data_IF_091330885666
#
_entry.id   IF_091330885666
#
_cell.length_a   1.000
_cell.length_b   1.000
_cell.length_c   1.000
_cell.angle_alpha   90.00
_cell.angle_beta   90.00
_cell.angle_gamma   90.00
#
_symmetry.space_group_name_H-M   'P 1'
#
loop_
_entity.id
_entity.type
_entity.pdbx_description
1 polymer ?
#
# COMPACT_ATOMS: atom_id res chain seq x y z
N UNK A 1 15.07 -13.73 1.91
CA UNK A 1 15.56 -11.99 1.25
C UNK A 1 15.40 -11.34 2.11
N UNK A 2 16.47 -10.15 2.22
CA UNK A 2 16.90 -9.56 3.74
C UNK A 2 15.77 -8.48 3.23
N UNK A 3 15.37 -7.78 4.39
CA UNK A 3 14.58 -6.92 4.70
C UNK A 3 15.18 -5.23 4.17
N UNK A 4 14.69 -5.73 2.62
CA UNK A 4 14.20 -3.95 2.02
C UNK A 4 13.55 -3.06 2.72
N UNK A 5 14.05 -2.18 3.56
CA UNK A 5 13.34 -1.20 3.59
C UNK A 5 13.00 -0.54 2.94
N UNK A 6 11.95 -0.41 2.43
CA UNK A 6 10.96 0.70 1.31
C UNK A 6 10.16 1.80 1.94
N UNK A 7 10.42 3.05 0.91
CA UNK A 7 9.54 4.25 1.44
C UNK A 7 9.03 4.31 0.04
N UNK A 8 7.53 3.89 -0.37
CA UNK A 8 6.27 3.72 -2.17
C UNK A 8 5.75 5.07 -1.35
N UNK A 9 6.23 5.68 -2.70
CA UNK A 9 5.55 7.29 -2.69
C UNK A 9 4.02 7.35 -3.36
N UNK A 10 3.08 7.57 -2.28
CA UNK A 10 1.92 7.55 -2.74
C UNK A 10 1.40 9.17 -3.20
N UNK A 11 1.13 8.63 -4.93
CA UNK A 11 1.47 9.90 -5.28
C UNK A 11 -0.05 10.34 -5.85
N UNK A 12 -0.52 11.65 -5.08
CA UNK A 12 -1.57 12.11 -4.96
C UNK A 12 -2.28 13.22 -6.70
N UNK A 13 -1.03 13.75 -6.94
CA UNK A 13 -1.33 15.00 -8.08
C UNK A 13 -0.25 14.08 -9.21
N UNK A 14 -0.69 14.34 -10.22
CA UNK A 14 -0.32 13.71 -11.21
C UNK A 14 1.34 14.47 -11.64
N UNK A 15 1.66 15.97 -11.51
CA UNK A 15 2.92 16.62 -11.63
C UNK A 15 4.01 15.76 -10.64
N UNK A 16 3.45 15.02 -9.38
CA UNK A 16 4.67 14.37 -9.02
C UNK A 16 5.24 13.23 -9.40
N UNK A 17 4.63 12.37 -10.16
CA UNK A 17 4.46 10.78 -10.69
C UNK A 17 5.84 10.90 -11.56
N UNK A 18 6.41 11.92 -11.88
CA UNK A 18 8.12 12.05 -12.53
C UNK A 18 8.79 11.89 -11.60
N UNK A 19 8.69 12.51 -10.38
CA UNK A 19 9.42 12.36 -9.21
C UNK A 19 9.10 10.99 -8.38
N UNK A 20 8.08 10.65 -7.87
CA UNK A 20 8.17 9.41 -7.43
C UNK A 20 9.23 8.29 -8.59
N UNK A 21 8.75 8.62 -9.92
CA UNK A 21 9.36 6.86 -10.74
C UNK A 21 10.53 7.33 -10.75
N UNK A 22 11.59 8.83 -10.19
CA UNK A 22 13.18 8.79 -10.12
C UNK A 22 13.67 8.12 -8.75
N UNK A 23 12.75 8.21 -7.63
CA UNK A 23 12.83 7.64 -6.63
C UNK A 23 13.43 6.40 -6.63
N UNK A 24 14.33 5.84 -5.25
CA UNK A 24 14.67 4.36 -5.36
C UNK A 24 13.33 3.16 -5.20
N UNK A 25 12.54 3.53 -4.49
CA UNK A 25 11.06 2.73 -4.72
C UNK A 25 11.14 1.91 -6.16
N UNK A 26 10.87 0.61 -5.59
CA UNK A 26 10.10 -0.55 -6.92
C UNK A 26 8.95 -0.47 -7.27
N UNK A 27 8.38 0.33 -6.31
CA UNK A 27 6.68 0.45 -6.47
C UNK A 27 6.40 1.78 -6.42
N UNK A 28 5.47 2.38 -7.24
CA UNK A 28 4.91 3.75 -6.87
C UNK A 28 3.03 3.33 -6.70
N UNK A 29 2.66 4.20 -5.60
CA UNK A 29 1.15 3.73 -5.55
C UNK A 29 0.79 5.36 -6.10
N UNK A 30 -0.22 4.78 -6.92
CA UNK A 30 -1.24 5.65 -7.49
C UNK A 30 -2.54 5.91 -6.89
N UNK A 31 -2.60 7.27 -6.13
CA UNK A 31 -3.40 7.41 -5.06
C UNK A 31 -4.41 8.80 -5.35
N UNK A 32 -4.60 8.63 -6.64
CA UNK A 32 -6.11 9.55 -7.43
C UNK A 32 -5.92 9.48 -8.19
N UNK A 33 -6.48 8.73 -9.11
CA UNK A 33 -6.80 7.99 -10.65
C UNK A 33 -7.41 8.24 -10.97
N UNK A 34 -8.27 7.77 -12.16
CA UNK A 34 -9.38 7.48 -12.67
C UNK A 34 -9.43 6.46 -13.56
N UNK A 35 -10.52 5.63 -14.23
CA UNK A 35 -10.41 5.02 -15.54
C UNK A 35 -10.02 5.50 -16.69
N UNK A 36 -9.60 6.97 -17.04
CA UNK A 36 -9.59 7.47 -17.99
C UNK A 36 -8.32 7.75 -18.20
N UNK A 37 -7.34 7.63 -17.38
CA UNK A 37 -6.09 7.96 -17.17
C UNK A 37 -4.86 7.22 -16.44
N UNK A 38 -5.76 6.09 -16.04
CA UNK A 38 -4.85 4.83 -15.18
C UNK A 38 -3.92 4.33 -16.45
N UNK A 39 -4.33 4.07 -17.53
CA UNK A 39 -3.67 3.08 -18.50
C UNK A 39 -2.27 4.16 -18.71
N UNK A 40 -2.33 5.20 -18.79
CA UNK A 40 -1.04 6.35 -19.16
C UNK A 40 -0.17 6.17 -18.12
N UNK A 41 -0.73 6.46 -16.99
CA UNK A 41 -0.14 6.53 -15.56
C UNK A 41 0.78 4.92 -15.27
N UNK A 42 0.25 4.18 -15.68
CA UNK A 42 0.36 2.72 -15.11
C UNK A 42 1.64 2.51 -16.43
N UNK A 43 1.22 2.53 -17.98
CA UNK A 43 2.48 2.96 -18.91
C UNK A 43 3.58 3.79 -18.14
N UNK A 44 3.27 5.08 -17.93
CA UNK A 44 4.30 5.66 -17.12
C UNK A 44 5.26 4.93 -16.14
N UNK A 45 5.24 4.67 -15.42
CA UNK A 45 5.32 3.92 -14.24
C UNK A 45 6.69 2.17 -14.56
N UNK A 46 6.32 1.68 -15.46
CA UNK A 46 6.38 0.42 -16.39
C UNK A 46 7.82 1.45 -17.02
N UNK A 47 7.59 2.40 -17.76
CA UNK A 47 8.76 2.85 -18.44
C UNK A 47 10.22 3.11 -17.28
N UNK A 48 9.97 3.34 -16.34
CA UNK A 48 10.60 3.35 -15.15
C UNK A 48 11.25 2.14 -14.71
N UNK A 49 10.54 1.06 -15.28
CA UNK A 49 10.79 -0.38 -14.67
C UNK A 49 10.60 -0.21 -12.94
N UNK A 50 9.27 0.55 -12.54
CA UNK A 50 8.76 0.15 -11.23
C UNK A 50 7.54 -0.54 -11.68
N UNK A 51 7.20 -1.09 -10.72
CA UNK A 51 5.29 -1.60 -10.02
C UNK A 51 4.85 -0.67 -9.92
N UNK A 52 3.16 -0.57 -10.61
CA UNK A 52 2.25 0.38 -10.68
C UNK A 52 1.19 -0.28 -9.39
N UNK A 53 0.76 0.60 -8.38
CA UNK A 53 0.03 0.07 -7.54
C UNK A 53 -0.96 0.66 -7.79
N UNK A 54 -2.56 0.86 -7.23
CA UNK A 54 -3.43 1.56 -7.20
C UNK A 54 -4.52 1.27 -5.65
N UNK A 55 -5.07 1.84 -5.03
CA UNK A 55 -5.83 2.12 -3.95
C UNK A 55 -7.37 2.45 -4.94
N UNK A 56 -8.01 0.98 -4.54
CA UNK A 56 -9.29 0.62 -5.52
C UNK A 56 -10.12 1.34 -4.81
N UNK A 57 -10.06 2.07 -3.78
CA UNK A 57 -11.32 2.66 -3.27
C UNK A 57 -11.25 3.92 -3.64
N UNK A 58 -10.30 4.54 -4.18
CA UNK A 58 -9.87 6.08 -4.81
C UNK A 58 -10.02 5.30 -6.66
N UNK A 59 -9.97 4.69 -7.23
CA UNK A 59 -10.12 4.95 -8.56
C UNK A 59 -11.63 4.91 -8.95
N UNK A 60 -11.68 6.72 -9.20
CA UNK A 60 -13.01 7.58 -9.57
C UNK A 60 -13.45 6.28 -11.20
N UNK A 61 -14.72 6.34 -11.10
CA UNK A 61 -15.46 5.17 -12.12
C UNK A 61 -15.16 3.81 -11.65
N UNK A 62 -14.22 3.30 -10.62
CA UNK A 62 -14.10 2.17 -10.72
C UNK A 62 -14.98 1.16 -10.03
N UNK A 63 -15.56 -0.02 -10.41
CA UNK A 63 -15.77 -1.00 -9.11
C UNK A 63 -15.05 -2.13 -8.91
N UNK A 64 -14.87 -1.79 -7.57
CA UNK A 64 -13.41 -3.37 -7.01
C UNK A 64 -14.31 -4.88 -6.96
N UNK A 65 -15.27 -5.42 -7.73
CA UNK A 65 -15.86 -6.08 -8.27
C UNK A 65 -14.92 -7.07 -8.86
N UNK A 66 -14.96 -8.58 -8.98
CA UNK A 66 -14.26 -9.68 -9.65
C UNK A 66 -14.05 -9.44 -11.23
N UNK A 67 -15.09 -8.71 -12.08
CA UNK A 67 -14.67 -8.14 -13.50
C UNK A 67 -13.69 -7.14 -13.26
N UNK A 68 -13.78 -6.02 -12.68
CA UNK A 68 -13.11 -4.57 -12.60
C UNK A 68 -11.94 -5.31 -12.19
N UNK A 69 -11.31 -6.08 -11.43
CA UNK A 69 -10.23 -6.34 -11.08
C UNK A 69 -9.40 -7.24 -11.83
N UNK A 70 -10.26 -7.94 -12.70
CA UNK A 70 -9.73 -8.64 -14.35
C UNK A 70 -9.23 -7.15 -14.83
N UNK A 71 -10.49 -6.60 -15.25
CA UNK A 71 -9.60 -5.19 -15.97
C UNK A 71 -8.36 -4.55 -15.45
N UNK A 72 -8.40 -4.35 -14.47
CA UNK A 72 -7.13 -3.45 -13.29
C UNK A 72 -5.86 -4.63 -14.16
N UNK A 73 -6.28 -5.86 -14.11
CA UNK A 73 -5.00 -6.20 -14.14
C UNK A 73 -4.34 -6.49 -15.48
N UNK A 74 -5.55 -7.22 -16.45
CA UNK A 74 -5.30 -7.29 -18.06
C UNK A 74 -5.33 -6.07 -18.68
N UNK A 75 -6.03 -5.03 -18.57
CA UNK A 75 -5.99 -3.87 -18.95
C UNK A 75 -5.52 -2.78 -18.98
N UNK A 76 -5.40 -2.31 -17.46
CA UNK A 76 -4.87 -1.50 -16.77
C UNK A 76 -3.08 -1.45 -16.74
N UNK A 77 -2.92 -2.95 -16.89
CA UNK A 77 -1.62 -3.75 -16.03
C UNK A 77 -1.27 -2.84 -14.85
N UNK A 78 -2.37 -3.31 -14.23
CA UNK A 78 -1.52 -2.95 -12.90
C UNK A 78 -1.52 -4.15 -11.79
N UNK A 79 -0.35 -4.19 -11.22
CA UNK A 79 0.81 -4.91 -10.62
C UNK A 79 0.37 -5.20 -9.10
N UNK A 80 -0.61 -4.62 -8.70
CA UNK A 80 -1.11 -4.99 -7.32
C UNK A 80 -1.98 -3.41 -6.74
N UNK A 81 -2.94 -3.62 -5.75
CA UNK A 81 -3.73 -3.22 -5.13
C UNK A 81 -3.47 -2.95 -3.35
N UNK A 82 -4.01 -1.40 -3.09
CA UNK A 82 -4.16 -1.31 -1.63
C UNK A 82 -5.70 -1.15 -1.49
N UNK A 83 -5.97 -2.12 -0.40
CA UNK A 83 -7.24 -2.03 -0.21
C UNK A 83 -7.85 -2.18 1.42
N UNK A 84 -9.05 -1.78 1.85
CA UNK A 84 -9.14 -2.29 3.27
C UNK A 84 -10.70 -3.25 3.22
N UNK A 85 -10.83 -3.73 1.90
CA UNK A 85 -12.05 -4.49 1.43
C UNK A 85 -11.23 -5.77 1.03
N UNK A 86 -11.64 -6.83 2.41
CA UNK A 86 -11.10 -8.17 2.44
C UNK A 86 -11.35 -8.80 1.19
N UNK A 87 -12.80 -8.64 0.65
CA UNK A 87 -13.61 -10.06 -0.36
C UNK A 87 -12.75 -9.26 -2.00
N UNK A 88 -12.62 -7.69 -2.01
CA UNK A 88 -11.59 -7.41 -2.97
C UNK A 88 -10.37 -8.24 -3.22
N UNK A 89 -9.38 -7.97 -1.63
CA UNK A 89 -8.31 -8.50 -1.88
C UNK A 89 -7.78 -9.82 -2.10
N UNK A 90 -9.26 -10.48 -1.22
CA UNK A 90 -8.62 -12.26 -1.94
C UNK A 90 -9.21 -12.38 -3.48
N UNK A 91 -10.01 -11.61 -3.53
CA UNK A 91 -9.66 -11.96 -5.63
C UNK A 91 -8.98 -11.55 -6.22
N UNK A 92 -8.43 -10.15 -6.00
CA UNK A 92 -7.32 -9.30 -6.40
C UNK A 92 -6.03 -10.53 -6.30
N UNK A 93 -5.93 -10.97 -5.19
CA UNK A 93 -5.09 -12.18 -5.40
C UNK A 93 -4.72 -13.52 -5.74
N UNK A 94 -6.26 -13.77 -5.71
CA UNK A 94 -6.58 -15.14 -6.24
C UNK A 94 -6.50 -14.72 -8.19
N UNK A 95 -6.50 -13.75 -8.51
CA UNK A 95 -5.86 -13.39 -9.99
C UNK A 95 -4.65 -12.94 -10.20
N UNK A 96 -4.25 -12.93 -8.79
CA UNK A 96 -2.26 -12.82 -9.22
C UNK A 96 -1.64 -11.47 -9.17
N UNK A 97 -2.32 -10.54 -8.50
CA UNK A 97 -2.45 -8.88 -8.24
C UNK A 97 -1.70 -9.27 -6.59
N UNK A 98 -0.54 -8.18 -6.49
CA UNK A 98 -0.05 -8.42 -5.08
C UNK A 98 -1.33 -7.29 -4.24
N UNK A 99 -1.39 -7.53 -3.03
CA UNK A 99 -2.50 -6.57 -1.83
C UNK A 99 -1.58 -6.09 -1.08
N UNK A 100 -1.55 -5.14 -0.48
CA UNK A 100 -1.47 -4.44 0.40
C UNK A 100 -2.59 -3.76 1.01
N UNK A 101 -2.77 -5.15 2.14
CA UNK A 101 -3.90 -4.62 3.11
C UNK A 101 -4.21 -3.32 4.02
N UNK A 102 -4.89 -2.65 3.95
CA UNK A 102 -5.18 -1.83 4.69
C UNK A 102 -5.98 -1.55 6.16
N UNK A 103 -5.17 -1.53 7.30
CA UNK A 103 -6.34 -1.59 8.46
C UNK A 103 -5.89 0.00 8.93
N UNK A 104 -6.87 0.37 9.51
CA UNK A 104 -7.10 1.32 10.27
C UNK A 104 -6.93 1.12 11.95
N UNK A 105 -6.19 1.45 12.73
CA UNK A 105 -5.43 1.65 13.87
C UNK A 105 -6.32 2.82 14.69
N UNK A 106 -7.36 2.49 14.90
CA UNK A 106 -8.25 3.46 16.01
C UNK A 106 -8.75 3.08 17.12
N UNK A 107 -8.83 2.15 17.43
CA UNK A 107 -9.07 1.64 18.97
C UNK A 107 -8.42 0.05 19.42
N UNK A 108 -8.81 -0.31 20.77
CA UNK A 108 -8.02 -2.08 21.15
C UNK A 108 -8.88 -2.68 20.02
N UNK A 109 -10.27 -2.58 20.01
CA UNK A 109 -11.02 -3.09 19.05
C UNK A 109 -10.83 -3.42 17.61
N UNK A 110 -10.30 -1.73 17.09
CA UNK A 110 -9.72 -2.14 15.78
C UNK A 110 -8.18 -3.15 16.10
N UNK A 111 -7.60 -3.40 16.55
CA UNK A 111 -6.30 -3.95 16.75
C UNK A 111 -7.30 -5.80 16.67
N UNK A 112 -7.92 -5.96 17.60
CA UNK A 112 -8.20 -7.80 17.48
C UNK A 112 -9.18 -7.91 16.43
N UNK A 113 -9.54 -7.06 16.11
CA UNK A 113 -10.46 -7.33 14.55
C UNK A 113 -9.59 -7.85 13.32
N UNK A 114 -8.32 -6.79 13.27
CA UNK A 114 -7.29 -7.08 12.24
C UNK A 114 -6.65 -8.56 12.29
N UNK A 115 -6.11 -8.79 14.01
CA UNK A 115 -5.47 -10.14 14.38
C UNK A 115 -6.60 -11.49 13.43
N UNK A 116 -7.67 -11.43 13.93
CA UNK A 116 -8.81 -12.26 13.47
C UNK A 116 -9.06 -12.31 11.63
N UNK A 117 -8.81 -11.11 11.14
CA UNK A 117 -8.93 -10.66 9.48
C UNK A 117 -7.01 -11.74 9.02
N UNK A 118 -6.40 -11.35 9.94
CA UNK A 118 -5.14 -11.65 9.26
C UNK A 118 -5.00 -13.11 9.31
N UNK A 119 -5.91 -13.63 10.52
CA UNK A 119 -5.36 -15.20 10.47
C UNK A 119 -6.14 -16.01 9.30
N UNK A 120 -6.92 -15.69 8.60
CA UNK A 120 -7.51 -16.57 7.64
C UNK A 120 -7.35 -15.86 6.44
N UNK A 121 -6.29 -14.58 6.02
CA UNK A 121 -6.24 -13.96 4.88
C UNK A 121 -4.87 -13.47 4.91
N UNK A 122 -4.07 -14.21 4.28
CA UNK A 122 -2.80 -14.04 3.73
C UNK A 122 -2.33 -13.11 2.56
N UNK A 123 -2.06 -11.83 2.72
CA UNK A 123 -1.93 -10.67 2.23
C UNK A 123 -0.48 -10.49 1.68
N UNK A 124 0.23 -9.62 1.20
CA UNK A 124 2.14 -9.50 0.70
C UNK A 124 1.93 -8.81 1.65
N UNK A 125 1.80 -7.67 2.02
CA UNK A 125 1.62 -7.37 2.90
C UNK A 125 0.56 -6.51 3.58
N UNK A 126 0.85 -5.88 5.02
CA UNK A 126 -0.45 -5.46 5.77
C UNK A 126 -0.12 -3.40 5.78
N UNK A 127 -0.57 -2.67 5.70
CA UNK A 127 -0.33 -0.91 5.68
C UNK A 127 -1.16 -1.08 7.05
N UNK A 128 -0.34 -0.39 8.41
CA UNK A 128 -1.58 0.45 9.22
C UNK A 128 -1.25 1.66 9.42
N UNK A 129 -2.54 2.17 9.42
CA UNK A 129 -2.67 3.02 9.30
C UNK A 129 -3.12 4.14 11.06
N UNK A 130 -3.45 5.41 11.46
CA UNK A 130 -2.41 5.90 10.85
C UNK A 130 -0.56 5.73 11.33
N UNK A 131 0.08 6.28 10.71
CA UNK A 131 1.62 5.59 10.73
C UNK A 131 2.09 6.43 13.19
N UNK A 132 1.61 7.21 13.01
CA UNK A 132 1.46 7.72 14.84
C UNK A 132 0.67 7.11 15.39
N UNK A 133 -0.36 6.08 15.22
CA UNK A 133 -0.89 4.70 16.40
C UNK A 133 0.07 3.26 15.79
N UNK A 134 0.56 3.52 14.75
CA UNK A 134 1.05 2.24 14.07
C UNK A 134 2.39 1.90 15.35
N UNK A 135 3.42 3.23 15.35
CA UNK A 135 4.35 3.29 16.23
C UNK A 135 3.99 3.48 17.74
N UNK A 136 2.74 3.78 18.42
CA UNK A 136 2.83 3.63 19.89
C UNK A 136 2.04 2.50 19.99
N UNK A 137 1.50 1.60 19.06
CA UNK A 137 0.91 0.44 19.35
C UNK A 137 2.04 -1.36 18.90
N UNK A 138 3.12 -0.26 17.88
CA UNK A 138 4.04 -1.61 17.38
C UNK A 138 4.51 -2.64 18.67
N UNK A 139 4.53 -2.72 20.11
CA UNK A 139 4.43 -3.62 21.16
C UNK A 139 3.72 -4.80 20.59
N UNK A 140 2.31 -4.14 20.67
CA UNK A 140 0.66 -5.04 20.52
C UNK A 140 0.96 -5.74 19.07
N UNK A 141 1.24 -4.74 18.31
CA UNK A 141 1.06 -5.54 16.57
C UNK A 141 2.07 -6.34 16.16
N UNK A 142 3.79 -6.31 17.19
CA UNK A 142 4.00 -7.62 17.23
C UNK A 142 3.97 -8.80 17.87
N UNK A 143 2.56 -8.78 18.80
CA UNK A 143 1.75 -9.84 19.34
C UNK A 143 1.03 -10.56 18.62
N UNK A 144 0.70 -9.75 17.41
CA UNK A 144 -0.25 -10.67 16.53
C UNK A 144 1.11 -11.29 15.88
N UNK A 145 0.70 -12.80 15.52
CA UNK A 145 1.12 -13.82 14.44
C UNK A 145 1.16 -13.12 13.31
N UNK A 146 0.94 -11.94 12.82
CA UNK A 146 0.97 -11.83 11.59
C UNK A 146 2.48 -12.17 10.62
N UNK A 147 2.08 -13.21 9.62
CA UNK A 147 3.67 -13.70 8.63
C UNK A 147 3.77 -12.91 7.70
N UNK A 148 2.85 -11.97 7.20
CA UNK A 148 2.72 -10.43 6.39
C UNK A 148 4.05 -9.58 7.10
N UNK A 149 4.66 -8.97 5.81
CA UNK A 149 5.41 -7.59 5.92
C UNK A 149 4.28 -6.89 6.90
N UNK A 150 4.53 -6.00 7.57
CA UNK A 150 3.95 -4.56 8.10
C UNK A 150 4.62 -3.50 7.70
N UNK A 151 3.66 -2.50 6.86
CA UNK A 151 3.94 -1.75 6.42
C UNK A 151 3.01 -0.46 7.41
N UNK A 152 3.55 0.77 7.55
CA UNK A 152 2.96 1.96 8.14
C UNK A 152 2.65 3.24 7.63
N UNK A 153 1.46 3.68 7.31
CA UNK A 153 1.05 4.95 5.94
C UNK A 153 0.49 5.98 7.26
N UNK A 154 0.25 7.02 6.74
CA UNK A 154 -0.15 7.84 7.21
C UNK A 154 0.18 9.12 7.81
N UNK A 155 0.12 10.34 7.97
CA UNK A 155 1.12 11.71 9.16
C UNK A 155 2.75 11.52 9.10
N UNK A 156 3.18 10.57 8.29
CA UNK A 156 4.29 10.78 8.24
C UNK A 156 5.01 11.90 7.67
N UNK A 157 5.26 13.00 8.47
CA UNK A 157 6.06 14.14 8.31
C UNK A 157 7.80 14.35 8.66
N UNK A 158 8.19 13.74 8.92
CA UNK A 158 9.78 13.80 9.02
C UNK A 158 10.50 12.27 9.28
N UNK A 159 11.99 12.65 8.80
CA UNK A 159 12.93 11.36 8.49
C UNK A 159 12.99 10.43 9.57
N UNK A 160 13.17 11.81 11.57
CA UNK A 160 12.94 11.04 12.63
C UNK A 160 11.40 10.17 12.69
N UNK A 161 10.86 10.36 11.84
CA UNK A 161 9.71 9.47 12.13
C UNK A 161 9.89 7.88 11.23
N UNK A 162 10.44 7.93 9.97
CA UNK A 162 10.69 7.02 9.23
C UNK A 162 11.77 5.99 10.14
N UNK A 163 12.52 6.93 10.49
CA UNK A 163 13.94 6.15 11.00
C UNK A 163 12.84 5.19 12.25
N UNK A 164 11.80 5.73 12.86
CA UNK A 164 11.42 5.08 14.45
C UNK A 164 10.64 3.94 13.53
N UNK A 165 9.89 4.33 12.74
CA UNK A 165 8.97 3.39 12.08
C UNK A 165 9.98 2.47 11.98
N UNK A 166 10.95 2.37 11.06
CA UNK A 166 12.07 0.95 10.32
C UNK A 166 12.85 0.50 11.65
N UNK A 167 12.95 1.19 12.57
CA UNK A 167 13.42 0.27 13.86
C UNK A 167 12.58 -0.54 14.74
N UNK A 168 11.15 0.36 14.58
CA UNK A 168 10.26 -1.18 15.38
C UNK A 168 9.56 -2.24 14.20
N UNK A 169 10.24 -2.61 13.18
CA UNK A 169 10.13 -3.81 12.47
C UNK A 169 9.69 -3.48 11.30
N UNK A 170 8.99 -2.41 10.71
CA UNK A 170 8.23 -2.24 9.68
C UNK A 170 9.02 -2.73 8.64
N UNK A 171 8.61 -2.99 8.20
CA UNK A 171 9.00 -3.65 6.20
C UNK A 171 9.12 -2.18 5.17
N UNK A 172 8.19 -1.55 4.97
CA UNK A 172 7.52 -0.46 4.29
C UNK A 172 7.05 0.68 5.14
N UNK A 173 7.16 1.74 4.44
CA UNK A 173 6.52 2.94 4.77
C UNK A 173 5.70 3.13 3.37
N UNK A 174 4.46 4.31 3.07
CA UNK A 174 3.82 4.46 2.36
C UNK A 174 3.89 6.16 2.58
N UNK A 175 3.82 7.12 2.14
CA UNK A 175 3.99 8.69 2.24
C UNK A 175 3.28 9.27 1.00
N UNK A 176 2.50 10.32 1.17
CA UNK A 176 2.83 11.52 -0.30
C UNK A 176 3.55 12.78 0.53
N UNK A 177 4.30 12.69 1.06
CA UNK A 177 5.63 13.90 1.65
C UNK A 177 6.43 13.60 0.57
N UNK A 178 6.59 14.33 -0.13
CA UNK A 178 7.53 13.79 -1.64
C UNK A 178 8.93 14.10 -1.21
N UNK A 179 9.14 14.95 0.09
CA UNK A 179 10.35 15.37 0.12
C UNK A 179 11.11 14.30 1.28
N UNK A 180 10.21 12.58 1.21
CA UNK A 180 10.70 11.27 1.97
C UNK A 180 11.08 10.66 1.05
N UNK A 181 10.80 10.76 0.19
CA UNK A 181 10.57 9.74 -1.04
C UNK A 181 11.98 9.24 -1.75
N UNK A 182 13.54 10.34 -1.14
CA UNK A 182 15.10 9.77 -1.58
C UNK A 182 15.72 8.99 -0.73
#
# INVERSE_FOLDING_TARGET
MQNQKTIIPSVRELKLLQLACKSKASIILLSNTDIGNLIKQTSYVHKFRKKAFVHLELIAGFAPDAKGLRLLKNMYQVDGVFTTNIQAGNIAKSIGLNVIYRFFLIDSRSLKRTGAILENNKFDAIEVLPACSAIAESADLAKLNISSKLFAGGFIKTLNMVDQIFRLGFSGITTSNSKLWQ
#
